data_IF_702176210580
#
_entry.id   IF_702176210580
#
_cell.length_a   1.000
_cell.length_b   1.000
_cell.length_c   1.000
_cell.angle_alpha   90.00
_cell.angle_beta   90.00
_cell.angle_gamma   90.00
#
_symmetry.space_group_name_H-M   'P 1'
#
loop_
_entity.id
_entity.type
_entity.pdbx_description
1 polymer ?
#
# COMPACT_ATOMS: atom_id res chain seq x y z
N UNK A 1 -18.66 -7.01 9.10
CA UNK A 1 -19.95 -8.27 8.16
C UNK A 1 -19.52 -9.09 7.26
N UNK A 2 -19.77 -10.45 6.97
CA UNK A 2 -19.06 -11.15 5.79
C UNK A 2 -20.30 -10.36 4.39
N UNK A 3 -19.61 -10.16 3.53
CA UNK A 3 -20.05 -10.33 1.89
C UNK A 3 -21.38 -11.26 2.49
N UNK A 4 -22.41 -11.53 1.31
CA UNK A 4 -23.57 -12.45 0.99
C UNK A 4 -22.96 -13.38 0.61
N UNK A 5 -23.62 -14.46 0.79
CA UNK A 5 -23.62 -16.33 0.20
C UNK A 5 -23.70 -15.85 -1.44
N UNK A 6 -22.76 -16.39 -2.47
CA UNK A 6 -22.88 -16.14 -3.87
C UNK A 6 -24.37 -17.79 -3.70
N UNK A 7 -25.02 -16.78 -5.25
CA UNK A 7 -26.66 -17.81 -5.28
C UNK A 7 -25.52 -18.43 -6.38
N UNK A 8 -24.49 -19.37 -6.87
CA UNK A 8 -23.94 -20.21 -7.79
C UNK A 8 -22.36 -20.17 -7.08
N UNK A 9 -22.36 -22.08 -7.32
CA UNK A 9 -21.04 -22.56 -7.02
C UNK A 9 -19.49 -21.85 -8.05
N UNK A 10 -18.85 -21.84 -7.17
CA UNK A 10 -17.54 -21.25 -7.56
C UNK A 10 -16.83 -21.67 -7.04
N UNK A 11 -15.76 -22.24 -8.13
CA UNK A 11 -14.39 -22.70 -7.26
C UNK A 11 -13.42 -21.38 -7.36
N UNK A 12 -12.16 -21.65 -6.32
CA UNK A 12 -11.32 -20.71 -6.09
C UNK A 12 -9.94 -21.06 -7.31
N UNK A 13 -10.04 -19.71 -8.21
CA UNK A 13 -8.58 -20.19 -8.91
C UNK A 13 -7.41 -19.33 -8.73
N UNK A 14 -7.53 -18.49 -7.54
CA UNK A 14 -6.48 -17.40 -7.31
C UNK A 14 -6.49 -17.00 -5.56
N UNK A 15 -5.30 -16.81 -5.35
CA UNK A 15 -5.63 -16.24 -3.65
C UNK A 15 -4.87 -15.42 -3.90
N UNK A 16 -4.45 -13.45 -4.03
CA UNK A 16 -3.49 -12.88 -3.81
C UNK A 16 -4.10 -12.43 -2.31
N UNK A 17 -3.16 -11.80 -1.42
CA UNK A 17 -2.73 -11.58 -0.36
C UNK A 17 -1.49 -10.20 -0.02
N UNK A 18 -1.88 -9.41 0.13
CA UNK A 18 -1.47 -7.85 0.33
C UNK A 18 -1.34 -7.67 2.13
N UNK A 19 -0.27 -7.52 2.57
CA UNK A 19 -0.23 -7.31 3.93
C UNK A 19 0.75 -5.77 4.12
N UNK A 20 0.78 -4.73 5.05
CA UNK A 20 1.32 -3.88 5.13
C UNK A 20 1.53 -3.74 6.64
N UNK A 21 2.95 -3.25 7.22
CA UNK A 21 3.26 -3.26 8.68
C UNK A 21 4.10 -1.71 8.35
N UNK A 22 3.67 -1.05 9.56
CA UNK A 22 4.06 0.18 9.41
C UNK A 22 5.41 0.22 11.04
N UNK A 23 6.63 0.68 11.19
CA UNK A 23 7.92 0.25 12.27
C UNK A 23 8.41 2.27 12.15
N UNK A 24 7.91 2.54 13.66
CA UNK A 24 8.61 3.65 13.64
C UNK A 24 10.38 3.17 13.88
N UNK A 25 11.55 3.98 13.57
CA UNK A 25 13.23 3.70 13.34
C UNK A 25 13.62 5.03 14.85
N UNK A 26 14.65 4.07 15.10
CA UNK A 26 15.27 4.92 16.29
C UNK A 26 16.20 6.64 15.87
N UNK A 27 16.63 6.26 14.19
CA UNK A 27 16.79 7.66 13.68
C UNK A 27 15.81 8.50 13.38
N UNK A 28 14.49 8.61 14.02
CA UNK A 28 13.46 9.52 13.35
C UNK A 28 12.43 8.95 12.52
N UNK A 29 12.80 8.23 11.78
CA UNK A 29 12.36 7.75 10.17
C UNK A 29 11.31 6.78 10.30
N UNK A 30 10.66 6.58 9.58
CA UNK A 30 9.32 5.24 9.56
C UNK A 30 9.99 4.12 8.56
N UNK A 31 9.51 3.03 8.67
CA UNK A 31 9.37 2.22 7.31
C UNK A 31 7.79 1.41 7.13
N UNK A 32 7.73 1.41 5.90
CA UNK A 32 6.02 0.71 5.60
C UNK A 32 6.63 -0.72 5.01
N UNK A 33 6.61 -1.19 5.51
CA UNK A 33 6.91 -2.90 4.53
C UNK A 33 5.53 -3.37 3.77
N UNK A 34 5.21 -3.68 2.48
CA UNK A 34 4.34 -4.26 1.83
C UNK A 34 5.16 -5.31 1.71
N UNK A 35 4.13 -6.50 2.01
CA UNK A 35 4.74 -7.82 1.07
C UNK A 35 3.22 -8.23 0.24
N UNK A 36 3.15 -9.09 -0.69
CA UNK A 36 2.43 -10.09 -1.54
C UNK A 36 2.58 -11.19 -1.73
N UNK A 37 1.35 -11.94 -1.28
CA UNK A 37 1.53 -13.28 -2.12
C UNK A 37 0.67 -13.89 -2.93
N UNK A 38 0.50 -14.62 -4.15
CA UNK A 38 0.05 -15.14 -5.31
C UNK A 38 0.29 -16.64 -5.20
N UNK A 39 -1.01 -17.18 -4.75
CA UNK A 39 -1.06 -19.05 -4.64
C UNK A 39 -2.06 -19.35 -5.35
N UNK A 40 -2.04 -20.16 -5.72
CA UNK A 40 -2.78 -21.38 -6.44
C UNK A 40 -3.16 -22.59 -5.90
N UNK A 41 -4.69 -23.40 -5.53
CA UNK A 41 -4.92 -24.60 -5.02
C UNK A 41 -4.36 -25.78 -5.60
N UNK A 42 -4.23 -25.74 -6.76
CA UNK A 42 -3.77 -26.74 -7.21
C UNK A 42 -2.59 -26.45 -8.03
N UNK A 43 -1.64 -27.80 -8.63
CA UNK A 43 -0.96 -27.34 -9.18
C UNK A 43 -0.66 -26.28 -10.18
N UNK A 44 0.09 -25.87 -10.90
CA UNK A 44 0.09 -25.05 -11.29
C UNK A 44 1.90 -24.95 -12.07
N UNK A 45 1.60 -25.72 -13.89
CA UNK A 45 2.03 -25.94 -14.50
C UNK A 45 2.69 -24.71 -15.36
N UNK A 46 3.72 -24.03 -15.51
CA UNK A 46 4.73 -22.97 -15.51
C UNK A 46 5.61 -23.87 -16.89
N UNK A 47 6.10 -22.14 -17.37
CA UNK A 47 6.64 -22.58 -18.40
C UNK A 47 8.00 -23.54 -18.09
N UNK A 48 8.27 -22.72 -17.00
CA UNK A 48 9.82 -23.01 -15.93
C UNK A 48 9.73 -24.18 -14.84
N UNK A 49 8.11 -24.89 -14.79
CA UNK A 49 7.95 -26.02 -14.39
C UNK A 49 6.86 -26.14 -13.61
N UNK A 50 6.62 -27.29 -13.02
CA UNK A 50 5.30 -27.43 -11.87
C UNK A 50 6.01 -26.54 -10.39
N UNK A 51 4.59 -25.39 -10.86
CA UNK A 51 4.70 -24.64 -9.22
C UNK A 51 3.71 -25.60 -8.13
N UNK A 52 3.87 -26.30 -7.13
CA UNK A 52 3.06 -26.79 -6.10
C UNK A 52 1.49 -26.05 -5.59
N UNK A 53 0.39 -27.20 -5.56
CA UNK A 53 -0.55 -26.32 -4.74
C UNK A 53 0.01 -26.01 -3.86
N UNK A 54 -0.70 -24.31 -3.23
CA UNK A 54 0.23 -23.79 -2.22
C UNK A 54 0.73 -23.22 -1.85
N UNK A 55 1.87 -23.29 -2.58
CA UNK A 55 3.45 -22.35 -2.89
C UNK A 55 3.19 -21.17 -3.90
N UNK A 56 3.82 -20.47 -3.37
CA UNK A 56 3.48 -18.80 -3.90
C UNK A 56 3.98 -18.97 -5.01
N UNK A 57 3.36 -18.23 -6.27
CA UNK A 57 3.80 -18.13 -7.86
C UNK A 57 4.15 -16.67 -7.74
N UNK A 58 3.86 -15.77 -6.96
CA UNK A 58 4.57 -14.27 -6.78
C UNK A 58 4.99 -14.22 -4.55
N UNK A 59 5.97 -14.26 -4.68
CA UNK A 59 6.20 -13.59 -3.15
C UNK A 59 7.01 -12.59 -2.97
N UNK A 60 6.89 -11.23 -2.65
CA UNK A 60 7.27 -10.15 -3.02
C UNK A 60 7.39 -9.01 -2.27
N UNK A 61 8.35 -8.36 -1.47
CA UNK A 61 8.73 -7.63 -0.42
C UNK A 61 8.75 -5.81 -1.17
N UNK A 62 8.43 -5.46 -0.51
CA UNK A 62 8.97 -3.64 -0.63
C UNK A 62 8.84 -3.15 0.76
N UNK A 63 10.12 -2.39 1.34
CA UNK A 63 10.27 -1.73 2.25
C UNK A 63 10.66 -0.34 1.90
N UNK A 64 9.63 0.39 2.53
CA UNK A 64 9.51 1.88 2.12
C UNK A 64 10.17 2.83 3.48
N UNK A 65 11.14 3.29 3.21
CA UNK A 65 11.07 4.39 4.47
C UNK A 65 11.18 5.71 3.84
N UNK A 66 10.37 6.35 5.19
CA UNK A 66 10.15 7.67 5.67
C UNK A 66 10.12 8.38 6.08
N UNK A 67 10.35 9.80 5.72
CA UNK A 67 10.01 10.71 6.76
C UNK A 67 8.70 10.79 7.38
N UNK A 68 8.80 12.27 8.18
CA UNK A 68 7.32 12.84 8.57
C UNK A 68 6.69 13.38 7.43
N UNK A 69 7.29 14.04 6.85
CA UNK A 69 6.91 14.71 5.70
C UNK A 69 6.37 13.42 4.80
N UNK A 70 6.50 12.23 4.40
CA UNK A 70 5.92 11.02 4.08
C UNK A 70 7.13 11.02 2.78
N UNK A 71 8.23 11.73 2.59
CA UNK A 71 8.85 11.68 1.27
C UNK A 71 9.85 10.46 1.54
N UNK A 72 9.88 9.86 0.29
CA UNK A 72 10.93 8.34 0.87
C UNK A 72 12.33 8.93 0.63
N UNK A 73 13.11 8.28 1.77
CA UNK A 73 14.79 8.24 1.88
C UNK A 73 15.16 6.81 1.52
N UNK A 74 14.90 6.32 1.19
CA UNK A 74 15.20 4.40 0.38
C UNK A 74 14.02 3.87 0.17
N UNK A 75 14.51 2.38 -0.24
CA UNK A 75 13.86 1.74 -0.76
C UNK A 75 14.31 0.61 -1.17
N UNK A 76 13.49 -1.04 -0.61
CA UNK A 76 14.36 -1.77 -0.40
C UNK A 76 13.09 -3.11 -1.52
N UNK A 77 13.42 -3.92 -2.82
CA UNK A 77 12.94 -4.69 -3.33
C UNK A 77 13.52 -6.15 -2.80
N UNK A 78 12.45 -6.95 -2.55
CA UNK A 78 12.52 -8.91 -3.07
C UNK A 78 11.26 -9.54 -3.65
N UNK A 79 12.22 -10.62 -4.22
CA UNK A 79 11.25 -10.88 -5.32
C UNK A 79 11.87 -12.87 -4.63
N UNK A 80 10.81 -13.25 -3.11
CA UNK A 80 11.45 -14.79 -3.15
C UNK A 80 10.72 -15.42 -3.68
N UNK A 81 9.36 -15.35 -4.29
CA UNK A 81 8.98 -16.13 -5.51
C UNK A 81 8.50 -15.54 -6.58
N UNK A 82 8.28 -16.31 -7.72
CA UNK A 82 8.74 -15.54 -9.13
C UNK A 82 8.48 -16.55 -10.14
N UNK A 83 7.62 -16.65 -11.30
CA UNK A 83 7.44 -17.75 -12.87
C UNK A 83 8.83 -17.59 -13.12
N UNK A 84 9.71 -16.40 -13.47
CA UNK A 84 10.88 -16.80 -14.07
C UNK A 84 12.27 -15.77 -13.14
N UNK A 85 12.69 -17.13 -12.37
CA UNK A 85 13.65 -17.06 -11.54
C UNK A 85 14.70 -16.55 -12.49
N UNK A 86 15.82 -15.62 -11.76
CA UNK A 86 17.00 -14.63 -12.12
C UNK A 86 16.41 -14.25 -13.41
N UNK A 87 15.36 -13.67 -13.77
CA UNK A 87 15.15 -12.59 -14.51
C UNK A 87 13.73 -11.37 -13.54
N UNK A 88 13.06 -12.40 -13.15
CA UNK A 88 11.96 -11.33 -11.98
C UNK A 88 12.46 -10.19 -11.41
N UNK A 89 13.48 -10.90 -10.86
CA UNK A 89 14.32 -9.96 -9.71
C UNK A 89 15.60 -9.17 -9.94
N UNK A 90 15.37 -9.10 -11.38
CA UNK A 90 16.71 -8.15 -11.88
C UNK A 90 16.24 -6.85 -11.73
N UNK A 91 14.77 -6.12 -11.80
CA UNK A 91 14.32 -5.08 -11.26
C UNK A 91 14.38 -4.44 -10.27
N UNK A 92 14.83 -5.16 -9.01
CA UNK A 92 14.57 -4.78 -8.02
C UNK A 92 15.55 -3.65 -7.51
N UNK A 93 16.62 -3.63 -8.05
CA UNK A 93 17.49 -2.31 -7.88
C UNK A 93 16.70 -1.09 -8.80
N UNK A 94 16.26 -1.16 -9.89
CA UNK A 94 15.21 0.31 -10.29
C UNK A 94 14.50 1.12 -9.56
N UNK A 95 13.82 0.41 -8.33
CA UNK A 95 12.76 1.09 -7.71
C UNK A 95 13.81 2.21 -6.85
N UNK A 96 14.95 2.03 -6.91
CA UNK A 96 15.65 3.27 -6.10
C UNK A 96 15.23 4.50 -6.82
N UNK A 97 14.94 4.47 -8.00
CA UNK A 97 14.72 5.81 -8.61
C UNK A 97 13.05 6.47 -8.22
N UNK A 98 12.61 5.69 -7.09
CA UNK A 98 11.21 6.85 -6.64
C UNK A 98 11.53 7.00 -4.82
N UNK A 99 13.38 6.96 -5.20
CA UNK A 99 13.91 8.38 -3.53
C UNK A 99 13.76 9.55 -4.00
N UNK A 100 13.30 9.94 -2.92
CA UNK A 100 12.52 11.62 -3.27
C UNK A 100 11.17 12.14 -3.38
N UNK A 101 10.84 10.73 -3.80
CA UNK A 101 8.97 10.74 -4.63
C UNK A 101 8.35 10.97 -3.06
N UNK A 102 7.35 11.85 -3.16
CA UNK A 102 6.21 11.90 -1.91
C UNK A 102 5.06 11.10 -2.18
N UNK A 103 4.82 10.25 -1.13
CA UNK A 103 3.74 9.39 -0.87
C UNK A 103 2.15 9.91 -0.48
N UNK A 104 2.47 11.68 -0.35
CA UNK A 104 1.44 12.16 -0.04
C UNK A 104 0.79 12.95 -1.57
N UNK A 105 2.01 13.11 -2.20
CA UNK A 105 2.02 14.34 -3.35
C UNK A 105 1.73 13.73 -4.62
N UNK A 106 0.70 13.45 -5.69
CA UNK A 106 1.07 13.13 -6.97
C UNK A 106 1.77 10.99 -6.75
N UNK A 107 2.04 10.56 -5.99
CA UNK A 107 2.43 9.19 -5.89
C UNK A 107 2.30 8.49 -6.46
N UNK A 108 0.92 7.92 -7.13
CA UNK A 108 0.94 7.43 -8.05
C UNK A 108 0.99 7.21 -9.60
N UNK A 109 0.91 8.73 -9.47
CA UNK A 109 1.51 9.01 -10.78
C UNK A 109 2.83 9.01 -11.32
N UNK A 110 3.54 9.17 -10.28
CA UNK A 110 5.00 9.47 -10.38
C UNK A 110 5.73 7.71 -10.71
N UNK A 111 5.01 7.27 -9.69
CA UNK A 111 5.24 5.62 -9.55
C UNK A 111 4.90 4.84 -10.97
N UNK A 112 3.82 5.29 -11.80
CA UNK A 112 3.45 4.99 -13.41
C UNK A 112 4.15 5.35 -14.38
N UNK A 113 4.39 6.13 -14.04
CA UNK A 113 5.76 7.41 -14.91
C UNK A 113 6.90 6.68 -14.71
N UNK A 114 7.84 6.42 -13.58
CA UNK A 114 8.85 6.01 -13.13
C UNK A 114 8.87 4.77 -13.62
N UNK A 115 7.80 3.59 -13.20
CA UNK A 115 7.89 2.12 -12.94
C UNK A 115 7.01 1.11 -13.92
N UNK A 116 6.25 2.43 -14.42
CA UNK A 116 5.48 1.71 -16.02
C UNK A 116 5.45 0.86 -16.47
N UNK A 117 4.91 0.15 -16.89
CA UNK A 117 5.33 -1.29 -18.14
C UNK A 117 6.30 -1.84 -18.29
N UNK A 118 7.52 -2.14 -19.09
CA UNK A 118 8.87 -2.99 -18.62
C UNK A 118 9.83 -2.25 -17.97
N UNK A 119 9.69 -0.91 -17.18
CA UNK A 119 10.44 -0.17 -16.35
C UNK A 119 10.50 -0.28 -14.49
N UNK A 120 9.71 -1.67 -14.33
CA UNK A 120 9.32 -2.42 -13.52
C UNK A 120 8.39 -3.41 -13.47
N UNK A 121 8.53 -4.44 -12.34
CA UNK A 121 7.25 -5.62 -12.28
C UNK A 121 5.70 -5.10 -12.02
N UNK A 122 5.54 -5.38 -12.80
CA UNK A 122 3.54 -4.71 -12.38
C UNK A 122 3.49 -5.37 -11.04
N UNK A 123 3.61 -6.48 -10.13
CA UNK A 123 3.11 -6.81 -8.95
C UNK A 123 3.81 -6.18 -7.98
N UNK A 124 5.43 -5.48 -8.11
CA UNK A 124 5.50 -4.61 -6.83
C UNK A 124 5.35 -3.36 -7.08
N UNK A 125 5.12 -2.96 -8.45
CA UNK A 125 4.73 -1.64 -8.42
C UNK A 125 2.98 -1.29 -7.80
N UNK A 126 2.60 -2.36 -8.47
CA UNK A 126 0.81 -2.35 -8.10
C UNK A 126 0.78 -2.55 -6.21
N UNK A 127 1.88 -3.20 -5.61
CA UNK A 127 1.88 -3.29 -4.43
C UNK A 127 2.64 -1.39 -3.74
N UNK A 128 3.18 -0.41 -4.28
CA UNK A 128 3.46 0.13 -4.03
C UNK A 128 2.59 1.65 -4.30
N UNK A 129 1.56 1.18 -5.36
CA UNK A 129 0.76 1.89 -5.52
C UNK A 129 -0.67 2.21 -4.40
N UNK A 130 -0.24 1.08 -3.58
CA UNK A 130 -1.38 1.11 -2.47
C UNK A 130 -0.59 1.88 -0.77
N UNK A 131 1.36 1.38 -1.11
CA UNK A 131 1.47 2.61 -0.34
C UNK A 131 1.27 3.90 0.38
N UNK A 132 0.60 4.55 -0.11
CA UNK A 132 0.16 6.12 0.20
C UNK A 132 -1.21 5.42 1.49
N UNK A 133 -1.95 5.25 1.51
CA UNK A 133 -3.49 4.92 2.26
C UNK A 133 -2.42 4.46 3.21
N UNK A 134 -1.68 2.89 3.20
CA UNK A 134 -0.96 2.26 4.23
C UNK A 134 -0.03 3.64 5.54
N UNK A 135 0.69 4.47 4.69
CA UNK A 135 1.90 5.15 4.98
C UNK A 135 0.67 6.20 6.15
N UNK A 136 -0.74 6.70 5.53
CA UNK A 136 -1.59 7.70 5.98
C UNK A 136 -1.82 6.95 7.62
N UNK A 137 -2.43 5.47 7.29
CA UNK A 137 -2.95 5.20 8.19
C UNK A 137 -2.15 4.35 9.28
N UNK A 138 -0.62 4.09 9.44
CA UNK A 138 0.39 4.19 10.34
C UNK A 138 0.71 5.40 10.75
N UNK A 139 0.49 6.49 10.34
CA UNK A 139 0.42 7.74 11.37
C UNK A 139 -0.77 7.88 11.75
N UNK A 140 -1.66 7.41 11.86
CA UNK A 140 -2.75 7.78 12.39
C UNK A 140 -2.98 7.30 14.09
N UNK A 141 -2.93 8.59 15.08
CA UNK A 141 -2.95 8.19 16.31
C UNK A 141 -1.61 8.65 16.73
N UNK A 142 -0.43 8.73 15.63
CA UNK A 142 0.81 8.72 16.08
C UNK A 142 0.99 10.72 16.77
N UNK A 143 -0.05 11.52 16.14
CA UNK A 143 -0.37 13.08 16.06
C UNK A 143 -1.52 13.27 16.69
N UNK A 144 -1.50 13.88 17.77
CA UNK A 144 -3.06 14.26 18.79
C UNK A 144 -4.21 14.74 17.11
N UNK A 145 -4.89 13.94 17.19
CA UNK A 145 -5.99 14.40 15.87
C UNK A 145 -6.85 16.18 16.36
N UNK A 146 -6.70 16.21 17.74
CA UNK A 146 -7.42 17.47 18.21
C UNK A 146 -6.48 18.40 19.20
N UNK A 147 -5.75 19.38 18.91
CA UNK A 147 -5.32 20.19 20.08
C UNK A 147 -6.63 21.08 19.85
N UNK A 148 -6.63 21.90 20.82
CA UNK A 148 -7.20 23.39 21.18
C UNK A 148 -6.61 24.47 20.93
N UNK A 149 -6.75 24.80 19.78
CA UNK A 149 -6.91 25.82 19.02
C UNK A 149 -5.56 25.61 17.77
N UNK A 150 -5.75 24.09 17.49
CA UNK A 150 -4.90 23.45 16.16
C UNK A 150 -5.45 23.68 14.96
N UNK A 151 -4.36 23.54 13.77
CA UNK A 151 -4.91 23.20 12.54
C UNK A 151 -6.25 22.36 12.28
N UNK A 152 -6.67 22.28 11.35
CA UNK A 152 -7.57 20.99 10.80
C UNK A 152 -6.88 19.45 10.72
N UNK A 153 -7.31 18.98 11.22
CA UNK A 153 -6.84 17.51 10.89
C UNK A 153 -6.98 16.92 9.66
N UNK A 154 -5.42 16.41 9.63
CA UNK A 154 -5.58 16.10 8.30
C UNK A 154 -6.09 15.18 7.01
N UNK A 155 -7.02 14.36 8.07
CA UNK A 155 -7.72 13.28 7.78
C UNK A 155 -9.49 13.79 7.21
N UNK A 156 -9.45 15.29 7.61
CA UNK A 156 -10.85 16.00 7.40
C UNK A 156 -10.97 16.42 5.72
N UNK A 157 -12.00 15.81 5.23
CA UNK A 157 -11.98 15.74 3.59
C UNK A 157 -10.77 15.29 2.97
N UNK A 158 -10.49 14.15 3.37
CA UNK A 158 -9.95 13.23 2.99
C UNK A 158 -10.68 11.84 2.69
N UNK A 159 -11.57 11.46 3.73
CA UNK A 159 -12.38 10.18 3.47
C UNK A 159 -14.08 10.96 3.74
N UNK A 160 -14.55 10.05 3.07
CA UNK A 160 -16.53 10.30 2.83
C UNK A 160 -17.17 10.86 4.24
N UNK A 161 -16.60 9.78 5.15
CA UNK A 161 -17.07 9.87 6.92
C UNK A 161 -16.63 11.57 6.72
N UNK A 162 -15.66 11.62 7.08
CA UNK A 162 -15.23 13.47 7.02
C UNK A 162 -15.15 14.04 6.57
N UNK A 163 -16.10 14.05 5.19
CA UNK A 163 -16.02 15.50 4.70
C UNK A 163 -17.23 16.52 5.85
N UNK A 164 -16.24 17.47 5.45
CA UNK A 164 -16.65 18.53 6.70
C UNK A 164 -18.25 19.10 6.76
N UNK A 165 -18.92 19.16 5.78
CA UNK A 165 -20.90 18.73 5.98
C UNK A 165 -21.56 18.11 6.62
N UNK A 166 -20.36 16.72 6.62
CA UNK A 166 -21.67 15.51 7.26
C UNK A 166 -21.63 15.51 8.65
N UNK A 167 -22.72 14.87 9.03
CA UNK A 167 -23.18 15.05 10.63
C UNK A 167 -21.77 14.37 11.09
N UNK A 168 -21.30 13.30 10.66
CA UNK A 168 -20.08 12.86 11.48
C UNK A 168 -18.99 14.02 11.54
N UNK A 169 -18.63 14.82 11.47
CA UNK A 169 -17.75 16.26 11.44
C UNK A 169 -18.66 16.71 12.39
N UNK A 170 -19.82 17.48 12.40
CA UNK A 170 -20.82 18.17 13.25
C UNK A 170 -20.66 17.39 15.02
N UNK A 171 -20.28 15.93 14.97
CA UNK A 171 -20.17 15.67 16.32
C UNK A 171 -19.11 15.37 16.94
N UNK A 172 -18.26 14.76 16.19
CA UNK A 172 -17.09 14.70 16.50
C UNK A 172 -16.05 15.84 16.32
N UNK A 173 -15.98 16.66 14.97
CA UNK A 173 -15.17 17.73 14.93
C UNK A 173 -16.05 18.76 14.55
N UNK A 174 -16.81 19.45 15.51
CA UNK A 174 -17.40 20.35 15.51
C UNK A 174 -17.24 22.15 15.23
N UNK A 175 -15.71 21.74 15.39
CA UNK A 175 -14.96 23.87 14.89
C UNK A 175 -14.69 23.34 13.73
N UNK A 176 -14.75 22.31 13.08
CA UNK A 176 -14.07 22.11 11.41
C UNK A 176 -15.50 21.93 10.53
N UNK A 177 -16.72 21.97 10.99
CA UNK A 177 -17.86 21.52 10.57
C UNK A 177 -18.11 22.67 10.19
N UNK A 178 -18.65 22.81 8.22
CA UNK A 178 -19.17 23.58 7.30
C UNK A 178 -20.64 23.48 6.56
N UNK A 179 -21.31 22.36 7.16
CA UNK A 179 -22.84 22.08 6.78
C UNK A 179 -23.77 22.88 7.55
N UNK A 180 -24.42 23.86 6.51
CA UNK A 180 -25.53 24.82 6.26
C UNK A 180 -25.80 25.30 8.24
N UNK A 181 -25.80 26.82 8.20
CA UNK A 181 -26.68 26.71 9.31
C UNK A 181 -28.19 26.66 9.07
#
# INVERSE_FOLDING_TARGET
MSLATPSTTRTRLHTRRVSYEGFRRDDGLFDLEGHLTDIKDHDYALLTGLRPAGVPVHDMWARVTIGSDYVIRSIEVRTDGMPYEGACDLIEPAYAKLVGASLLHGFRKTLYDTMGGVRGCSHVTELLAHAPTAAIQMFAGLRREIEPGGDKPFQLDRCHALETTTDTVRRYYPQWYRGAA
#
